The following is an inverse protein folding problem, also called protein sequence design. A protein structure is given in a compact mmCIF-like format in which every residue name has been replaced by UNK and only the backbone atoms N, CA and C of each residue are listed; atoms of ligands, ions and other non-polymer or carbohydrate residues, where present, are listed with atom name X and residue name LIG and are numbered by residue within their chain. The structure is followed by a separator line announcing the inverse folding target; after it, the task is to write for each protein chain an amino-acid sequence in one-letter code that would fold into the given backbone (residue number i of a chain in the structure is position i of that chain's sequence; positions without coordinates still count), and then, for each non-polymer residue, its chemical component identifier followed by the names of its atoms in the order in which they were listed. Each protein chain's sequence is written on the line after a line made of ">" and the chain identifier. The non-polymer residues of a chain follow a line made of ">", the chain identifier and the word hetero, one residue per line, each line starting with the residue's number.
data_IF_729329022655
#
_entry.id   IF_729329022655
#
_cell.length_a   1.000
_cell.length_b   1.000
_cell.length_c   1.000
_cell.angle_alpha   90.00
_cell.angle_beta   90.00
_cell.angle_gamma   90.00
#
_symmetry.space_group_name_H-M   'P 1'
#
loop_
_entity.id
_entity.type
_entity.pdbx_description
1 polymer ?
#
# COMPACT_ATOMS: atom_id res chain seq x y z
N UNK A 1 -3.13 8.93 13.12
CA UNK A 1 -4.06 9.02 12.62
C UNK A 1 -3.84 9.13 11.29
N UNK A 2 -3.91 8.55 9.99
CA UNK A 2 -3.89 8.75 8.75
C UNK A 2 -5.03 8.74 8.23
N UNK A 3 -5.59 9.56 7.31
CA UNK A 3 -6.90 9.82 6.93
C UNK A 3 -6.78 10.06 5.25
N UNK A 4 -7.17 9.61 4.32
CA UNK A 4 -7.28 9.81 2.74
C UNK A 4 -8.74 10.85 2.69
N UNK A 5 -8.67 11.97 1.79
CA UNK A 5 -9.97 12.31 1.39
C UNK A 5 -9.48 12.49 -0.32
N UNK A 6 -10.68 11.58 -0.97
CA UNK A 6 -10.85 11.87 -1.94
C UNK A 6 -11.60 13.07 -2.52
N UNK A 7 -11.42 13.58 -4.04
CA UNK A 7 -12.73 13.97 -4.25
C UNK A 7 -13.63 14.17 -4.27
N UNK A 8 -15.16 14.55 -3.82
CA UNK A 8 -16.47 14.04 -3.79
C UNK A 8 -17.11 13.97 -5.33
N UNK A 9 -16.41 15.20 -5.79
CA UNK A 9 -16.89 15.02 -7.39
C UNK A 9 -16.14 13.77 -8.38
N UNK A 10 -15.19 12.98 -8.24
CA UNK A 10 -14.08 12.32 -8.84
C UNK A 10 -14.59 11.20 -8.88
N UNK A 11 -13.83 10.31 -9.96
CA UNK A 11 -14.84 8.73 -9.53
C UNK A 11 -12.91 7.92 -8.96
N UNK A 12 -12.56 8.73 -8.18
CA UNK A 12 -11.28 8.39 -7.81
C UNK A 12 -11.52 7.50 -6.12
N UNK A 13 -10.60 6.44 -5.94
CA UNK A 13 -11.04 5.62 -4.86
C UNK A 13 -9.50 5.78 -4.66
N UNK A 14 -9.31 6.17 -2.95
CA UNK A 14 -8.58 6.34 -2.37
C UNK A 14 -7.82 4.97 -1.16
N UNK A 15 -6.93 4.58 -1.31
CA UNK A 15 -6.79 3.55 0.52
C UNK A 15 -5.54 3.98 0.79
N UNK A 16 -5.21 4.11 2.19
CA UNK A 16 -3.96 4.72 2.57
C UNK A 16 -3.84 3.69 3.96
N UNK A 17 -2.88 3.48 3.69
CA UNK A 17 -2.07 2.47 5.15
C UNK A 17 -0.70 2.71 5.48
N UNK A 18 -0.66 2.38 6.93
CA UNK A 18 0.18 2.66 7.98
C UNK A 18 0.65 1.70 9.04
N UNK A 19 2.01 1.26 8.62
CA UNK A 19 2.76 0.31 9.61
C UNK A 19 4.05 1.08 10.34
N UNK A 20 4.39 0.71 11.45
CA UNK A 20 5.57 0.37 12.01
C UNK A 20 6.43 -0.23 11.93
N UNK A 21 8.04 -0.34 11.41
CA UNK A 21 8.76 -1.03 10.79
C UNK A 21 9.35 -1.84 12.16
N UNK A 22 9.12 -1.75 13.45
CA UNK A 22 9.30 -2.21 14.51
C UNK A 22 8.36 -3.35 15.37
N UNK A 23 7.23 -3.35 14.33
CA UNK A 23 6.36 -4.04 14.97
C UNK A 23 6.42 -5.92 14.32
N UNK A 24 5.96 -6.59 15.70
CA UNK A 24 6.44 -7.95 15.67
C UNK A 24 5.18 -8.44 14.61
N UNK A 25 6.03 -9.42 13.66
CA UNK A 25 4.86 -9.63 12.69
C UNK A 25 5.05 -11.69 12.48
N UNK A 26 3.59 -11.93 12.62
CA UNK A 26 4.01 -13.90 12.56
C UNK A 26 4.58 -13.95 11.21
N UNK A 27 5.32 -14.64 10.90
CA UNK A 27 5.54 -15.27 9.62
C UNK A 27 4.66 -15.89 8.54
N UNK A 28 3.73 -17.17 9.58
CA UNK A 28 2.89 -17.77 9.35
C UNK A 28 1.93 -16.58 8.23
N UNK A 29 1.58 -15.11 8.27
CA UNK A 29 0.87 -14.32 7.66
C UNK A 29 1.13 -14.55 6.76
N UNK A 30 2.90 -14.21 6.15
CA UNK A 30 2.89 -13.85 4.51
C UNK A 30 2.82 -15.57 3.74
N UNK A 31 2.65 -16.59 4.45
CA UNK A 31 2.54 -17.68 3.73
C UNK A 31 0.56 -18.03 3.54
N UNK A 32 0.48 -17.13 4.47
CA UNK A 32 -1.16 -17.59 4.61
C UNK A 32 -1.78 -16.30 3.56
N UNK A 33 -1.27 -15.05 3.37
CA UNK A 33 -2.02 -13.94 2.61
C UNK A 33 -1.49 -13.76 1.83
N UNK A 34 -0.39 -13.33 1.29
CA UNK A 34 0.56 -12.87 -0.04
C UNK A 34 0.73 -14.24 -1.37
N UNK A 35 0.77 -13.28 -2.19
CA UNK A 35 1.23 -13.77 -3.39
C UNK A 35 2.21 -14.81 -3.48
N UNK A 36 2.48 -16.17 -4.34
CA UNK A 36 3.83 -17.10 -4.53
C UNK A 36 4.48 -15.48 -5.03
N UNK A 37 4.46 -14.46 -5.67
CA UNK A 37 5.52 -14.13 -6.30
C UNK A 37 5.93 -12.59 -5.33
N UNK A 38 5.31 -12.68 -4.20
CA UNK A 38 5.89 -12.12 -2.76
C UNK A 38 6.16 -12.22 -2.19
N UNK A 39 5.95 -13.25 -1.91
CA UNK A 39 6.78 -15.00 -1.31
C UNK A 39 8.21 -14.73 -1.65
N UNK A 40 8.46 -15.37 -3.17
CA UNK A 40 9.34 -15.32 -3.72
C UNK A 40 10.37 -13.42 -3.28
N UNK A 41 10.25 -12.69 -3.44
CA UNK A 41 10.43 -11.05 -2.69
C UNK A 41 11.19 -11.56 -1.90
N UNK A 42 9.86 -12.11 -0.63
CA UNK A 42 11.05 -11.93 0.42
C UNK A 42 11.75 -13.28 0.62
N UNK A 43 11.62 -14.44 0.12
CA UNK A 43 12.89 -15.42 0.06
C UNK A 43 14.02 -15.19 -0.71
N UNK A 44 14.32 -14.10 -1.36
CA UNK A 44 15.29 -13.51 -1.99
C UNK A 44 15.93 -12.54 -1.30
N UNK A 45 15.44 -11.62 0.36
CA UNK A 45 16.16 -11.40 1.04
C UNK A 45 16.58 -12.33 2.37
N UNK A 46 18.19 -12.14 2.65
CA UNK A 46 19.05 -13.09 2.94
C UNK A 46 19.12 -12.25 4.75
N UNK A 47 18.72 -10.95 4.70
CA UNK A 47 18.60 -10.14 5.94
C UNK A 47 17.27 -9.91 6.88
N UNK A 48 17.35 -10.54 8.31
CA UNK A 48 15.69 -10.69 8.60
C UNK A 48 15.25 -9.50 9.00
N UNK A 49 16.36 -8.24 9.33
CA UNK A 49 15.47 -6.70 9.66
C UNK A 49 15.27 -6.39 8.04
N UNK A 50 15.96 -6.55 7.21
CA UNK A 50 15.13 -5.92 5.81
C UNK A 50 13.62 -6.89 5.42
N UNK A 51 13.79 -8.06 5.81
CA UNK A 51 13.39 -8.93 4.68
C UNK A 51 11.65 -8.72 6.07
N UNK A 52 11.88 -8.49 7.24
CA UNK A 52 10.51 -7.59 7.70
C UNK A 52 9.86 -6.40 7.74
N UNK A 53 11.29 -5.50 7.03
CA UNK A 53 10.87 -4.26 6.41
C UNK A 53 10.17 -4.54 5.53
N UNK A 54 10.27 -5.30 4.57
CA UNK A 54 9.78 -6.20 3.16
C UNK A 54 8.47 -6.28 3.50
N UNK A 55 8.46 -7.61 4.37
CA UNK A 55 7.22 -8.09 4.86
C UNK A 55 6.18 -7.08 5.13
N UNK A 56 6.50 -5.55 5.54
CA UNK A 56 5.66 -4.63 6.40
C UNK A 56 5.19 -3.84 4.94
N UNK A 57 5.91 -3.87 4.42
CA UNK A 57 5.50 -3.00 2.91
C UNK A 57 5.07 -3.59 1.77
N UNK A 58 4.85 -4.90 1.98
CA UNK A 58 3.62 -5.72 1.53
C UNK A 58 2.70 -5.70 1.76
N UNK A 59 2.78 -6.03 3.24
CA UNK A 59 1.41 -5.93 4.34
C UNK A 59 0.60 -4.35 3.99
N UNK A 60 1.27 -3.24 3.98
CA UNK A 60 0.75 -1.60 4.27
C UNK A 60 0.29 -2.00 2.49
N UNK A 61 0.75 -2.22 1.67
CA UNK A 61 0.49 -1.66 0.89
C UNK A 61 -1.27 -2.58 -0.19
N UNK A 62 -1.02 -4.04 0.77
CA UNK A 62 -2.31 -4.95 0.45
C UNK A 62 -3.47 -4.31 1.53
N UNK A 63 -3.13 -3.88 2.22
CA UNK A 63 -3.87 -3.05 2.95
C UNK A 63 -5.03 -1.93 2.79
N UNK A 64 -3.37 -1.02 1.77
CA UNK A 64 -4.00 0.40 1.55
C UNK A 64 -5.18 0.05 0.07
N UNK A 65 -4.88 -1.03 -0.55
CA UNK A 65 -5.38 -1.51 -1.87
C UNK A 65 -6.85 -1.70 -1.41
N UNK A 66 -6.79 -2.98 -0.53
CA UNK A 66 -8.49 -3.36 -0.28
C UNK A 66 -9.32 -2.00 0.56
N UNK A 67 -8.96 -0.98 1.58
CA UNK A 67 -9.18 0.20 1.73
C UNK A 67 -9.98 0.55 0.91
N UNK A 68 -8.78 0.89 -0.31
CA UNK A 68 -9.39 1.84 -1.52
C UNK A 68 -10.70 1.07 -2.17
N UNK A 69 -10.53 -0.30 -2.04
CA UNK A 69 -12.31 -0.91 -3.02
C UNK A 69 -13.06 -1.02 -2.32
N UNK A 70 -13.25 -0.96 -0.81
CA UNK A 70 -14.13 -1.00 0.37
C UNK A 70 -14.31 -2.05 0.15
N UNK A 71 -14.03 -3.68 -0.22
CA UNK A 71 -14.31 -4.57 0.21
C UNK A 71 -13.88 -5.70 1.66
N UNK A 72 -13.28 -4.61 2.23
CA UNK A 72 -12.59 -5.48 3.50
C UNK A 72 -12.01 -6.50 3.48
N UNK A 73 -11.71 -7.48 4.34
CA UNK A 73 -11.38 -8.71 4.53
C UNK A 73 -11.75 -9.49 3.54
N UNK A 74 -12.52 -9.66 2.99
CA UNK A 74 -13.30 -10.84 1.75
C UNK A 74 -12.93 -10.49 0.31
N UNK A 75 -11.62 -9.65 0.03
CA UNK A 75 -10.88 -10.01 -0.66
C UNK A 75 -9.54 -10.67 -0.52
N UNK A 76 -9.65 -12.30 -1.16
CA UNK A 76 -8.50 -13.30 -0.66
C UNK A 76 -7.28 -12.32 -1.47
N UNK A 77 -6.32 -11.96 -0.70
CA UNK A 77 -5.28 -11.37 -0.58
C UNK A 77 -3.60 -11.66 -1.60
N UNK A 78 -4.06 -13.01 -2.04
CA UNK A 78 -3.32 -13.73 -3.12
C UNK A 78 -4.16 -13.42 -4.59
N UNK A 79 -5.21 -13.44 -4.66
CA UNK A 79 -5.75 -12.90 -5.84
C UNK A 79 -4.86 -11.20 -6.79
N UNK A 80 -4.24 -10.49 -5.99
CA UNK A 80 -3.39 -9.54 -6.59
C UNK A 80 -2.14 -9.29 -5.45
N UNK A 81 -1.18 -8.45 -6.37
CA UNK A 81 0.52 -9.33 -6.21
C UNK A 81 0.59 -7.64 -5.99
N UNK A 82 2.27 -7.33 -5.49
CA UNK A 82 2.67 -6.03 -5.90
C UNK A 82 4.15 -6.75 -6.17
N UNK A 83 4.58 -6.33 -7.51
CA UNK A 83 5.76 -6.35 -8.17
C UNK A 83 6.84 -5.02 -7.58
N UNK A 84 8.06 -5.58 -7.64
CA UNK A 84 9.04 -4.55 -6.69
C UNK A 84 8.57 -3.86 -5.59
N UNK A 85 8.10 -4.78 -4.54
CA UNK A 85 7.18 -3.95 -3.23
C UNK A 85 8.28 -3.11 -2.06
N UNK A 86 9.50 -3.21 -2.42
CA UNK A 86 10.51 -2.52 -1.89
C UNK A 86 10.42 -1.13 -2.47
N UNK A 87 10.25 -0.87 -4.02
CA UNK A 87 10.22 1.08 -3.89
C UNK A 87 9.12 1.37 -3.98
N UNK A 88 9.54 2.98 -4.18
CA UNK A 88 8.94 3.95 -4.28
C UNK A 88 7.32 3.84 -4.77
N UNK A 89 7.19 3.06 -6.13
CA UNK A 89 5.90 3.13 -6.79
C UNK A 89 6.37 1.40 -7.52
N UNK A 90 5.51 0.82 -6.68
CA UNK A 90 5.52 -0.86 -6.56
C UNK A 90 4.53 -0.64 -7.63
N UNK A 91 4.66 -1.91 -8.61
CA UNK A 91 3.31 -2.45 -9.77
C UNK A 91 2.27 -3.67 -9.10
N UNK A 92 1.46 -2.94 -9.18
CA UNK A 92 0.11 -3.91 -9.19
C UNK A 92 -0.59 -4.58 -9.79
N UNK A 93 -0.36 -6.58 -9.49
CA UNK A 93 -0.23 -6.97 -10.59
C UNK A 93 -2.08 -7.31 -9.97
N UNK A 94 -2.98 -7.46 -10.77
CA UNK A 94 -4.57 -8.12 -10.81
C UNK A 94 -4.12 -9.72 -10.77
N UNK A 95 -4.63 -10.56 -10.47
CA UNK A 95 -5.20 -12.04 -10.90
C UNK A 95 -6.32 -12.27 -11.90
N UNK A 96 -6.96 -11.22 -10.95
CA UNK A 96 -8.48 -11.43 -10.97
C UNK A 96 -8.97 -9.35 -11.49
N UNK A 97 -9.14 -9.41 -12.60
CA UNK A 97 -9.32 -7.79 -13.82
C UNK A 97 -10.56 -7.59 -12.83
N UNK A 98 -11.52 -8.08 -12.10
CA UNK A 98 -12.60 -7.65 -11.60
C UNK A 98 -12.44 -6.60 -10.05
N UNK A 99 -11.33 -6.81 -9.46
CA UNK A 99 -11.19 -5.93 -8.86
C UNK A 99 -10.21 -4.86 -9.26
N UNK A 100 -10.22 -4.64 -10.75
CA UNK A 100 -9.25 -3.86 -10.69
C UNK A 100 -10.58 -2.27 -10.87
N UNK A 101 -12.28 -2.79 -10.95
CA UNK A 101 -13.66 -1.96 -10.50
C UNK A 101 -13.70 -0.70 -11.51
N UNK A 102 -12.96 -1.17 -12.96
CA UNK A 102 -12.88 -0.32 -14.14
C UNK A 102 -11.76 0.98 -14.00
N UNK A 103 -11.39 0.94 -12.82
CA UNK A 103 -9.79 1.69 -12.66
C UNK A 103 -8.43 1.60 -13.18
N UNK A 104 -7.89 2.71 -13.04
CA UNK A 104 -6.30 2.59 -13.18
C UNK A 104 -5.75 3.04 -11.66
N UNK A 105 -4.76 1.67 -11.33
CA UNK A 105 -4.67 1.64 -10.60
C UNK A 105 -2.95 2.69 -10.34
N UNK A 106 -2.83 3.59 -9.27
CA UNK A 106 -1.90 3.90 -8.85
C UNK A 106 -1.24 3.70 -7.57
N UNK A 107 0.35 3.07 -7.36
CA UNK A 107 0.88 2.61 -5.75
C UNK A 107 2.02 3.67 -5.59
N UNK A 108 2.07 4.02 -4.23
CA UNK A 108 2.94 4.34 -3.63
C UNK A 108 3.65 4.16 -1.98
N UNK A 109 4.56 4.01 -1.77
CA UNK A 109 5.04 3.72 -0.85
C UNK A 109 5.55 5.10 -0.22
N UNK A 110 5.47 5.56 0.71
CA UNK A 110 6.27 6.74 1.27
C UNK A 110 6.57 6.52 2.91
N UNK A 111 7.88 7.20 3.13
CA UNK A 111 8.29 7.52 4.75
C UNK A 111 7.80 8.59 5.06
N UNK A 112 6.60 8.39 6.09
CA UNK A 112 6.05 9.79 6.67
C UNK A 112 7.07 10.05 7.70
N UNK A 113 7.26 9.07 8.11
CA UNK A 113 8.52 9.55 9.18
C UNK A 113 9.84 8.16 9.27
N UNK A 114 11.03 8.26 10.07
CA UNK A 114 11.77 7.29 10.35
C UNK A 114 10.98 6.03 11.37
N UNK A 115 11.28 4.70 10.79
CA UNK A 115 10.42 4.11 11.61
C UNK A 115 8.95 3.42 10.84
N UNK A 116 8.60 4.03 9.88
CA UNK A 116 6.95 4.00 9.71
C UNK A 116 7.46 4.04 8.00
N UNK A 117 6.50 2.95 7.42
CA UNK A 117 5.94 2.79 6.13
C UNK A 117 4.68 3.14 5.60
N UNK A 118 4.19 4.49 4.54
CA UNK A 118 3.02 4.16 4.71
C UNK A 118 2.77 3.65 3.33
N UNK A 119 1.79 3.36 2.72
CA UNK A 119 1.19 2.82 1.16
C UNK A 119 0.18 3.96 1.08
N UNK A 120 0.05 4.39 -0.45
CA UNK A 120 -1.20 4.77 -0.42
C UNK A 120 -1.91 4.23 -2.32
N UNK A 121 -3.03 4.20 -2.34
CA UNK A 121 -3.65 3.49 -3.57
C UNK A 121 -5.01 4.15 -3.78
N UNK A 122 -4.48 4.92 -5.03
CA UNK A 122 -5.41 5.79 -5.84
C UNK A 122 -5.62 4.39 -7.08
N UNK A 123 -7.22 4.82 -7.45
CA UNK A 123 -7.73 4.33 -8.00
C UNK A 123 -8.45 5.53 -9.39
N UNK A 124 -8.38 5.78 -10.25
CA UNK A 124 -9.00 6.74 -11.21
C UNK A 124 -9.49 6.29 -12.16
N UNK A 125 -10.49 6.73 -12.80
CA UNK A 125 -11.22 6.29 -14.39
C UNK A 125 -10.74 6.34 -15.82
N UNK A 126 -9.68 7.62 -15.04
CA UNK A 126 -8.59 8.26 -16.15
C UNK A 126 -7.17 7.79 -16.01
N UNK A 127 -6.30 7.84 -17.07
CA UNK A 127 -4.84 7.01 -16.87
C UNK A 127 -3.72 8.31 -16.46
N UNK A 128 -4.51 9.36 -16.85
CA UNK A 128 -3.93 10.59 -16.95
C UNK A 128 -3.42 11.36 -15.96
N UNK A 129 -3.86 11.00 -14.60
CA UNK A 129 -3.70 11.55 -13.51
C UNK A 129 -2.33 11.05 -12.72
N UNK A 130 -2.02 11.94 -12.34
CA UNK A 130 -0.43 11.40 -11.56
C UNK A 130 -0.84 12.18 -10.05
N UNK A 131 -1.07 10.99 -9.30
CA UNK A 131 -0.89 11.91 -7.99
C UNK A 131 -0.04 12.64 -7.36
N UNK A 132 -0.25 13.70 -6.74
CA UNK A 132 0.62 14.62 -5.75
C UNK A 132 0.71 14.16 -4.79
N UNK A 133 1.79 13.30 -3.74
CA UNK A 133 1.66 12.87 -2.29
C UNK A 133 2.56 14.04 -1.59
N UNK A 134 1.67 14.88 -0.34
CA UNK A 134 2.51 15.71 0.13
C UNK A 134 2.26 15.34 1.05
N UNK A 135 3.78 14.89 1.82
CA UNK A 135 3.54 15.15 3.44
C UNK A 135 3.62 15.79 4.53
N UNK A 136 2.67 16.28 5.19
CA UNK A 136 2.26 17.37 5.87
C UNK A 136 2.93 17.19 7.52
N UNK A 137 3.65 17.76 8.14
CA UNK A 137 2.85 17.73 9.64
C UNK A 137 2.45 18.83 10.14
N UNK A 138 1.10 18.56 10.69
CA UNK A 138 0.51 19.11 11.34
C UNK A 138 0.37 20.22 12.14
N UNK A 139 1.55 19.80 13.14
CA UNK A 139 2.11 20.13 14.44
C UNK A 139 2.99 21.97 14.16
N UNK A 140 3.99 21.62 12.80
CA UNK A 140 4.63 22.84 12.06
C UNK A 140 3.35 23.88 11.87
N UNK A 141 2.47 23.41 11.16
CA UNK A 141 1.52 24.02 10.30
C UNK A 141 0.72 25.36 11.26
N UNK A 142 0.27 24.67 12.73
CA UNK A 142 0.27 25.60 13.50
C UNK A 142 0.58 26.34 14.26
N UNK A 143 2.05 26.51 14.04
CA UNK A 143 3.08 27.64 14.91
C UNK A 143 3.18 28.80 13.70
N UNK A 144 2.75 28.59 12.40
CA UNK A 144 3.07 29.47 11.63
C UNK A 144 1.42 30.57 11.53
N UNK A 145 0.78 29.85 12.87
CA UNK A 145 -0.80 30.51 12.32
C UNK A 145 -0.89 31.86 13.84
#
# INVERSE_FOLDING_TARGET
>A
MICGIGAEAADEWLGVDIEGLDRTTDPGLAQRYFAPEEIEQLDRVKNDDTKQALFLKIWTLKEAFIKAIGTGLNTPLDQFAFENAASNSPRLILKDESLAQGRHWQIRNVIPRQGYIAAVALGTKTSNIVPKIELSDFRKRMQDC
#
